data_IF_574952947543
#
_entry.id   IF_574952947543
#
_cell.length_a   1.000
_cell.length_b   1.000
_cell.length_c   1.000
_cell.angle_alpha   90.00
_cell.angle_beta   90.00
_cell.angle_gamma   90.00
#
_symmetry.space_group_name_H-M   'P 1'
#
loop_
_entity.id
_entity.type
_entity.pdbx_description
1 polymer ?
#
# COMPACT_ATOMS: atom_id res chain seq x y z
N UNK A 1 -31.20 -20.40 -21.28
CA UNK A 1 -29.68 -18.96 -21.32
C UNK A 1 -30.32 -18.13 -20.11
N UNK A 2 -29.95 -18.79 -19.14
CA UNK A 2 -29.30 -17.92 -17.57
C UNK A 2 -28.92 -16.15 -17.85
N UNK A 3 -29.92 -15.22 -18.05
CA UNK A 3 -29.50 -13.94 -18.31
C UNK A 3 -28.42 -13.64 -16.59
N UNK A 4 -27.38 -12.34 -16.81
CA UNK A 4 -26.50 -12.21 -15.84
C UNK A 4 -26.68 -12.43 -14.58
N UNK A 5 -26.59 -13.00 -13.64
CA UNK A 5 -27.20 -12.93 -12.36
C UNK A 5 -26.42 -11.64 -12.10
N UNK A 6 -27.57 -10.52 -11.31
CA UNK A 6 -27.04 -9.45 -10.81
C UNK A 6 -26.42 -9.62 -9.66
N UNK A 7 -25.22 -9.14 -9.31
CA UNK A 7 -23.94 -9.06 -8.64
C UNK A 7 -25.05 -8.64 -7.56
N UNK A 8 -25.13 -9.05 -6.44
CA UNK A 8 -25.83 -8.52 -5.17
C UNK A 8 -24.87 -7.40 -4.12
N UNK A 9 -24.81 -6.23 -5.15
CA UNK A 9 -23.96 -5.33 -4.02
C UNK A 9 -23.77 -5.09 -2.54
N UNK A 10 -25.05 -5.26 -2.06
CA UNK A 10 -25.36 -5.40 -0.57
C UNK A 10 -24.10 -6.47 0.05
N UNK A 11 -24.75 -7.85 -0.41
CA UNK A 11 -23.82 -8.81 -0.54
C UNK A 11 -22.00 -8.12 -0.30
N UNK A 12 -21.79 -8.03 -1.24
CA UNK A 12 -20.17 -7.54 -1.83
C UNK A 12 -19.96 -6.34 -0.34
N UNK A 13 -20.18 -5.77 0.10
CA UNK A 13 -20.52 -4.69 1.11
C UNK A 13 -20.27 -5.07 2.01
N UNK A 14 -21.54 -5.73 2.35
CA UNK A 14 -21.16 -5.69 3.64
C UNK A 14 -20.22 -7.56 4.42
N UNK A 15 -19.70 -8.08 3.01
CA UNK A 15 -18.36 -8.97 3.16
C UNK A 15 -17.01 -8.12 4.02
N UNK A 16 -17.24 -7.00 2.49
CA UNK A 16 -16.09 -6.13 2.67
C UNK A 16 -15.94 -5.54 4.20
N UNK A 17 -16.98 -4.95 4.46
CA UNK A 17 -16.97 -4.09 5.72
C UNK A 17 -16.80 -5.24 7.12
N UNK A 18 -17.27 -6.34 7.01
CA UNK A 18 -16.94 -7.72 8.04
C UNK A 18 -15.23 -7.88 7.85
N UNK A 19 -14.77 -8.11 6.96
CA UNK A 19 -13.39 -8.40 6.90
C UNK A 19 -13.03 -7.22 6.80
N UNK A 20 -13.62 -6.04 6.63
CA UNK A 20 -12.62 -4.81 7.01
C UNK A 20 -12.27 -4.73 8.95
N UNK A 21 -13.71 -5.01 9.71
CA UNK A 21 -13.54 -4.91 11.04
C UNK A 21 -12.80 -6.22 11.43
N UNK A 22 -12.62 -7.78 11.13
CA UNK A 22 -11.98 -8.52 12.11
C UNK A 22 -10.56 -8.62 11.22
N UNK A 23 -10.16 -8.48 10.01
CA UNK A 23 -8.85 -8.76 9.70
C UNK A 23 -7.76 -7.96 10.09
N UNK A 24 -7.75 -6.68 10.78
CA UNK A 24 -7.41 -5.79 11.14
C UNK A 24 -6.49 -6.28 12.38
N UNK A 25 -7.67 -6.58 13.28
CA UNK A 25 -7.52 -7.66 14.58
C UNK A 25 -6.72 -8.08 14.76
N UNK A 26 -7.23 -9.64 14.05
CA UNK A 26 -6.72 -11.10 13.72
C UNK A 26 -5.01 -10.31 13.39
N UNK A 27 -4.72 -10.05 12.38
CA UNK A 27 -3.30 -9.47 12.16
C UNK A 27 -2.60 -8.50 12.64
N UNK A 28 -2.83 -7.74 13.11
CA UNK A 28 -2.33 -6.96 14.67
C UNK A 28 -1.81 -8.10 15.80
N UNK A 29 -2.78 -9.09 16.33
CA UNK A 29 -2.71 -9.78 17.48
C UNK A 29 -0.92 -10.65 17.01
N UNK A 30 -1.06 -11.35 15.59
CA UNK A 30 -0.38 -11.85 14.33
C UNK A 30 0.94 -10.87 15.07
N UNK A 31 1.27 -9.69 14.63
CA UNK A 31 1.99 -9.20 14.56
C UNK A 31 3.06 -8.93 16.19
N UNK A 32 1.89 -8.53 17.16
CA UNK A 32 2.81 -8.72 18.50
C UNK A 32 3.11 -9.86 18.77
N UNK A 33 2.34 -11.04 18.45
CA UNK A 33 3.33 -12.39 18.87
C UNK A 33 4.95 -12.45 17.98
N UNK A 34 4.73 -11.98 16.73
CA UNK A 34 5.83 -11.90 16.14
C UNK A 34 7.02 -11.20 16.49
N UNK A 35 6.63 -10.20 17.22
CA UNK A 35 7.22 -8.82 17.83
C UNK A 35 8.09 -9.61 19.10
N UNK A 36 7.33 -9.92 19.78
CA UNK A 36 7.58 -10.81 21.55
C UNK A 36 8.46 -12.09 20.91
N UNK A 37 8.27 -13.20 20.27
CA UNK A 37 9.22 -14.13 19.26
C UNK A 37 10.75 -13.37 18.77
N UNK A 38 10.66 -11.97 18.46
CA UNK A 38 12.09 -11.37 17.81
C UNK A 38 12.37 -11.00 19.19
N UNK A 39 11.89 -10.47 19.85
CA UNK A 39 12.73 -10.17 21.25
C UNK A 39 13.86 -11.20 21.64
N UNK A 40 13.28 -12.96 21.18
CA UNK A 40 13.88 -13.92 22.17
C UNK A 40 14.81 -14.55 21.06
N UNK A 41 14.85 -14.34 19.88
CA UNK A 41 15.07 -15.32 18.68
C UNK A 41 16.85 -15.17 19.07
N UNK A 42 17.29 -16.41 18.89
CA UNK A 42 19.13 -16.38 19.07
C UNK A 42 19.00 -15.41 17.32
N UNK A 43 20.04 -14.86 17.76
CA UNK A 43 20.59 -13.80 16.76
C UNK A 43 22.14 -14.27 16.39
N UNK A 44 22.63 -15.23 17.00
CA UNK A 44 23.73 -15.99 16.71
C UNK A 44 23.99 -17.25 15.61
N UNK A 45 23.00 -17.97 15.80
CA UNK A 45 22.49 -19.02 14.60
C UNK A 45 22.10 -17.59 13.22
N UNK A 46 22.78 -17.58 12.55
CA UNK A 46 22.64 -17.05 11.30
C UNK A 46 22.97 -17.65 9.76
N UNK A 47 21.80 -18.22 9.20
CA UNK A 47 21.89 -18.76 7.87
C UNK A 47 21.11 -18.20 7.14
N UNK A 48 21.26 -18.33 5.60
CA UNK A 48 20.14 -17.46 5.03
C UNK A 48 19.08 -18.44 4.69
N UNK A 49 19.17 -19.97 5.03
CA UNK A 49 17.78 -20.88 4.94
C UNK A 49 17.15 -21.22 5.79
N UNK A 50 17.56 -21.54 6.96
CA UNK A 50 16.82 -21.81 8.26
C UNK A 50 16.75 -21.17 9.55
N UNK A 51 17.19 -19.70 9.20
CA UNK A 51 17.34 -18.78 10.36
C UNK A 51 15.97 -18.56 10.71
N UNK A 52 15.62 -18.95 12.11
CA UNK A 52 14.24 -18.52 12.37
C UNK A 52 14.15 -16.61 12.71
N UNK A 53 15.58 -15.61 12.87
CA UNK A 53 15.38 -14.37 12.68
C UNK A 53 15.01 -14.18 11.61
N UNK A 54 15.67 -14.88 9.72
CA UNK A 54 15.25 -14.46 8.94
C UNK A 54 13.30 -14.91 8.79
N UNK A 55 12.99 -16.25 8.71
CA UNK A 55 11.47 -16.19 9.00
C UNK A 55 10.68 -15.56 9.70
N UNK A 56 11.43 -15.38 11.07
CA UNK A 56 10.49 -14.06 11.48
C UNK A 56 10.50 -12.79 11.15
N UNK A 57 11.08 -12.12 10.64
CA UNK A 57 11.41 -10.95 9.92
C UNK A 57 10.67 -10.96 8.64
N UNK A 58 10.52 -12.34 7.64
CA UNK A 58 9.50 -11.69 6.34
C UNK A 58 8.44 -12.02 7.15
N UNK A 59 7.88 -13.29 7.84
CA UNK A 59 6.96 -13.56 8.13
C UNK A 59 6.13 -11.78 8.88
N UNK A 60 6.99 -10.78 10.09
CA UNK A 60 6.90 -9.18 10.32
C UNK A 60 6.93 -8.27 9.12
N UNK A 61 7.05 -8.32 7.82
CA UNK A 61 7.25 -7.83 6.62
C UNK A 61 5.54 -8.24 6.16
N UNK A 62 5.76 -9.34 6.14
CA UNK A 62 3.82 -9.78 5.45
C UNK A 62 3.04 -9.48 6.30
N UNK A 63 2.89 -10.03 7.31
CA UNK A 63 1.68 -9.51 8.21
C UNK A 63 1.56 -7.68 8.49
N UNK A 64 2.29 -6.84 8.49
CA UNK A 64 2.69 -5.68 8.72
C UNK A 64 2.14 -4.98 7.44
N UNK A 65 2.58 -5.28 6.71
CA UNK A 65 2.06 -4.96 4.83
C UNK A 65 0.54 -5.25 4.71
N UNK A 66 0.44 -6.27 5.15
CA UNK A 66 -1.06 -7.09 4.86
C UNK A 66 -2.14 -6.15 5.05
N UNK A 67 -1.77 -5.82 6.65
CA UNK A 67 -2.52 -4.75 7.57
C UNK A 67 -2.60 -3.16 6.68
N UNK A 68 -1.44 -2.94 6.26
CA UNK A 68 -1.60 -1.57 5.49
C UNK A 68 -2.49 -1.77 4.30
N UNK A 69 -2.35 -2.59 3.45
CA UNK A 69 -2.68 -2.80 2.08
C UNK A 69 -4.14 -2.98 2.11
N UNK A 70 -4.53 -3.76 3.28
CA UNK A 70 -6.29 -4.17 3.54
C UNK A 70 -7.16 -2.74 3.59
N UNK A 71 -5.77 -2.14 4.61
CA UNK A 71 -6.52 -0.98 5.12
C UNK A 71 -6.75 -0.10 3.88
N UNK A 72 -5.90 0.44 3.19
CA UNK A 72 -5.63 1.41 2.31
C UNK A 72 -7.01 0.33 0.50
N UNK A 73 -7.40 -0.71 0.65
CA UNK A 73 -7.42 -0.93 -0.37
C UNK A 73 -9.18 -1.09 0.43
N UNK A 74 -9.41 -0.80 1.41
CA UNK A 74 -11.12 -0.72 1.84
C UNK A 74 -11.38 0.59 1.76
N UNK A 75 -10.01 1.45 1.83
CA UNK A 75 -10.81 2.84 1.88
C UNK A 75 -10.98 3.50 0.48
N UNK A 76 -10.24 2.57 -0.22
CA UNK A 76 -10.57 3.14 -1.78
C UNK A 76 -11.92 2.37 -2.47
N UNK A 77 -12.81 2.02 -1.69
CA UNK A 77 -14.37 1.73 -2.39
C UNK A 77 -14.83 3.21 -2.02
N UNK A 78 -15.46 3.72 -2.87
CA UNK A 78 -16.52 4.79 -2.89
C UNK A 78 -18.19 4.05 -3.69
N UNK A 79 -19.04 4.98 -3.40
CA UNK A 79 -20.13 5.39 -4.62
C UNK A 79 -19.76 5.18 -5.98
N UNK A 80 -20.48 4.23 -6.98
CA UNK A 80 -20.47 4.82 -8.44
C UNK A 80 -20.58 5.75 -8.79
N UNK A 81 -19.43 6.40 -9.76
CA UNK A 81 -19.22 7.19 -10.23
C UNK A 81 -18.62 8.37 -9.89
N UNK A 82 -17.84 8.46 -8.35
CA UNK A 82 -16.86 9.32 -7.99
C UNK A 82 -15.92 9.23 -9.95
N UNK A 83 -15.69 10.73 -9.64
CA UNK A 83 -14.35 10.94 -10.25
C UNK A 83 -13.49 11.74 -10.12
N UNK A 84 -12.49 11.42 -10.44
CA UNK A 84 -11.08 12.46 -10.17
C UNK A 84 -11.34 13.58 -10.72
N UNK A 85 -10.79 14.67 -9.30
CA UNK A 85 -10.37 15.93 -9.54
C UNK A 85 -9.84 16.53 -10.81
N UNK A 86 -10.02 17.83 -11.67
CA UNK A 86 -9.22 18.14 -12.43
C UNK A 86 -7.77 17.86 -12.27
N UNK A 87 -7.28 18.70 -11.09
CA UNK A 87 -5.96 18.74 -10.53
C UNK A 87 -5.31 16.80 -10.59
N UNK A 88 -6.26 16.06 -9.85
CA UNK A 88 -5.37 14.50 -10.16
C UNK A 88 -5.30 14.23 -11.33
N UNK A 89 -6.33 14.27 -12.55
CA UNK A 89 -6.23 14.08 -14.01
C UNK A 89 -5.45 14.24 -14.62
N UNK A 90 -5.01 15.75 -14.21
CA UNK A 90 -3.93 16.43 -15.06
C UNK A 90 -2.23 15.75 -14.18
N UNK A 91 -2.38 15.21 -13.21
CA UNK A 91 -1.17 14.74 -12.71
C UNK A 91 -1.21 13.38 -13.48
N UNK A 92 -1.82 12.97 -13.61
CA UNK A 92 -2.28 11.61 -13.85
C UNK A 92 -1.70 11.46 -15.59
N UNK A 93 -2.47 12.48 -16.37
CA UNK A 93 -2.06 12.50 -17.90
C UNK A 93 -0.62 12.88 -17.84
N UNK A 94 -0.03 13.72 -16.92
CA UNK A 94 1.29 14.17 -16.85
C UNK A 94 2.71 12.41 -17.41
N UNK A 95 1.91 11.93 -16.58
CA UNK A 95 3.21 10.65 -16.34
C UNK A 95 2.57 9.25 -17.14
N UNK A 96 1.27 9.09 -17.65
CA UNK A 96 0.67 8.18 -18.06
C UNK A 96 -0.18 8.76 -19.58
N UNK A 97 -0.23 9.93 -20.10
CA UNK A 97 -0.46 10.71 -21.82
C UNK A 97 -2.06 10.83 -21.53
N UNK A 98 -2.69 9.92 -20.59
CA UNK A 98 -3.88 9.99 -20.24
C UNK A 98 -4.65 9.00 -19.29
N UNK A 99 -5.88 9.80 -18.87
CA UNK A 99 -6.73 8.89 -17.51
C UNK A 99 -7.21 7.57 -18.30
N UNK A 100 -7.23 7.37 -19.17
CA UNK A 100 -7.84 6.29 -20.08
C UNK A 100 -6.48 5.34 -20.12
N UNK A 101 -5.45 5.70 -20.53
CA UNK A 101 -4.15 5.26 -20.45
C UNK A 101 -3.91 4.48 -19.80
N UNK A 102 -3.37 5.51 -18.43
CA UNK A 102 -3.10 5.23 -16.93
C UNK A 102 -4.47 3.63 -17.00
N UNK A 103 -5.81 3.78 -16.90
CA UNK A 103 -6.41 2.82 -16.48
C UNK A 103 -6.34 1.45 -17.54
N UNK A 104 -6.18 1.55 -18.32
CA UNK A 104 -5.74 0.80 -19.06
C UNK A 104 -4.82 -0.18 -18.67
N UNK A 105 -3.64 0.56 -18.34
CA UNK A 105 -2.42 -0.30 -17.24
C UNK A 105 -2.71 -0.68 -16.54
N UNK A 106 -3.34 0.12 -15.47
CA UNK A 106 -3.66 -0.75 -14.41
C UNK A 106 -5.00 -1.38 -14.39
N UNK A 107 -5.26 -2.06 -15.09
CA UNK A 107 -6.78 -3.14 -15.36
C UNK A 107 -5.95 -3.90 -16.26
N UNK A 108 -4.58 -3.78 -17.24
CA UNK A 108 -3.58 -5.52 -17.36
C UNK A 108 -2.97 -5.57 -16.07
N UNK A 109 -2.03 -4.64 -15.46
CA UNK A 109 -1.59 -5.24 -14.29
C UNK A 109 -2.38 -5.92 -13.27
N UNK A 110 -4.09 -5.66 -13.18
CA UNK A 110 -4.73 -6.42 -12.09
C UNK A 110 -4.76 -7.65 -13.05
N UNK A 111 -4.97 -8.09 -13.97
CA UNK A 111 -5.05 -9.13 -14.59
C UNK A 111 -4.19 -9.88 -15.03
N UNK A 112 -3.02 -9.77 -14.21
CA UNK A 112 -1.75 -10.39 -14.64
C UNK A 112 -1.26 -10.87 -12.77
N UNK A 113 -1.10 -9.70 -11.60
CA UNK A 113 -1.01 -9.96 -10.78
C UNK A 113 -1.84 -10.95 -9.50
N UNK A 114 -0.81 -11.31 -9.11
CA UNK A 114 -2.00 -12.84 -8.02
C UNK A 114 -2.11 -11.77 -6.45
N UNK A 115 -1.45 -10.94 -6.49
CA UNK A 115 -2.15 -10.03 -4.93
C UNK A 115 -2.46 -8.92 -5.25
N UNK A 116 -1.25 -8.08 -5.75
CA UNK A 116 -2.20 -6.18 -5.75
C UNK A 116 -1.76 -5.63 -6.47
N UNK A 117 -2.30 -4.19 -7.04
CA UNK A 117 -1.92 -3.58 -7.81
C UNK A 117 -1.93 -2.04 -6.94
N UNK A 118 -0.76 -1.32 -7.62
CA UNK A 118 -1.17 0.00 -6.54
C UNK A 118 -0.53 1.30 -7.77
N UNK A 119 -1.52 1.93 -7.66
CA UNK A 119 -1.15 3.08 -8.12
C UNK A 119 -0.08 4.13 -7.06
N UNK A 120 1.49 3.98 -7.16
CA UNK A 120 1.93 4.66 -6.22
C UNK A 120 2.88 5.72 -6.23
N UNK A 121 3.16 6.88 -5.59
CA UNK A 121 4.28 8.07 -5.88
C UNK A 121 5.73 7.58 -5.10
N UNK A 122 6.15 7.87 -5.76
CA UNK A 122 7.60 7.42 -5.41
C UNK A 122 8.43 9.07 -5.29
N UNK A 123 9.06 8.77 -4.05
CA UNK A 123 10.10 9.62 -3.33
C UNK A 123 11.24 10.28 -3.62
N UNK A 124 11.71 9.51 -4.97
CA UNK A 124 12.55 9.48 -5.20
C UNK A 124 12.81 10.50 -6.42
N UNK A 125 11.60 10.40 -7.21
CA UNK A 125 11.46 11.40 -8.23
C UNK A 125 10.63 12.12 -8.24
N UNK A 126 9.62 12.04 -7.74
CA UNK A 126 7.96 12.69 -7.40
C UNK A 126 6.93 12.51 -8.49
N UNK A 127 7.66 10.84 -9.10
CA UNK A 127 6.91 10.74 -9.77
C UNK A 127 5.25 9.69 -9.63
N UNK A 128 4.45 9.31 -10.48
CA UNK A 128 3.30 8.52 -10.53
C UNK A 128 3.92 7.03 -10.77
N UNK A 129 3.28 6.20 -10.54
CA UNK A 129 3.95 4.90 -11.52
C UNK A 129 2.79 3.88 -10.97
N UNK A 130 2.77 2.84 -11.46
CA UNK A 130 1.67 1.49 -11.31
C UNK A 130 2.81 0.36 -10.86
N UNK A 131 2.62 -0.09 -9.71
CA UNK A 131 2.61 -1.75 -9.21
C UNK A 131 2.51 -2.58 -9.05
N UNK A 132 2.94 -3.67 -9.14
CA UNK A 132 2.07 -4.89 -8.80
C UNK A 132 3.18 -5.53 -7.31
N UNK A 133 2.12 -5.90 -6.84
CA UNK A 133 2.97 -7.47 -5.98
C UNK A 133 2.05 -8.85 -5.46
N UNK A 134 2.96 -9.74 -5.82
CA UNK A 134 2.52 -11.14 -5.61
C UNK A 134 2.40 -11.58 -4.44
N UNK A 135 2.62 -10.95 -3.21
CA UNK A 135 2.94 -11.00 -1.86
C UNK A 135 3.01 -9.85 -0.97
N UNK A 136 2.61 -10.29 0.27
CA UNK A 136 2.55 -9.13 0.78
C UNK A 136 3.53 -8.24 1.18
N UNK A 137 4.77 -9.25 1.29
CA UNK A 137 6.70 -9.18 1.37
C UNK A 137 6.75 -8.04 0.13
N UNK A 138 6.16 -8.24 -0.80
CA UNK A 138 6.68 -7.45 -2.20
C UNK A 138 6.33 -5.71 -1.81
N UNK A 139 7.26 -5.12 -2.70
CA UNK A 139 7.12 -3.55 -3.16
C UNK A 139 8.12 -2.87 -3.45
N UNK A 140 7.89 -1.82 -3.88
CA UNK A 140 9.07 -0.69 -3.70
C UNK A 140 9.31 0.01 -2.79
N UNK A 141 10.46 0.39 -1.94
CA UNK A 141 10.80 1.18 -0.91
C UNK A 141 10.71 2.75 -1.55
N UNK A 142 10.09 3.07 -0.27
CA UNK A 142 9.72 4.95 -0.98
C UNK A 142 8.62 5.19 -1.70
N UNK A 143 7.86 4.46 -1.81
CA UNK A 143 6.89 4.42 -2.61
C UNK A 143 5.79 4.48 -1.46
N UNK A 144 5.08 5.59 -1.63
CA UNK A 144 3.76 6.35 -1.08
C UNK A 144 2.14 5.38 -1.34
N UNK A 145 1.53 4.74 -1.14
CA UNK A 145 0.18 3.81 -2.37
C UNK A 145 -0.24 5.24 -2.29
N UNK A 146 -0.74 5.34 -3.35
CA UNK A 146 -2.28 6.06 -3.34
C UNK A 146 -3.65 5.38 -4.22
N UNK A 147 -4.02 4.23 -4.44
CA UNK A 147 -4.55 3.42 -4.98
C UNK A 147 -3.97 1.90 -5.01
N UNK A 148 -4.82 1.00 -4.22
CA UNK A 148 -4.40 0.13 -3.85
C UNK A 148 -5.72 -1.01 -3.95
N UNK A 149 -5.45 -1.75 -5.03
CA UNK A 149 -6.33 -3.27 -5.42
C UNK A 149 -5.90 -4.32 -4.90
N UNK A 150 -6.92 -5.04 -4.14
CA UNK A 150 -6.37 -6.44 -3.91
C UNK A 150 -7.04 -7.36 -4.95
N UNK A 151 -6.28 -8.23 -5.77
CA UNK A 151 -6.51 -9.31 -6.72
C UNK A 151 -6.29 -10.75 -6.40
N UNK A 152 -5.94 -10.80 -4.89
CA UNK A 152 -6.34 -12.09 -4.20
C UNK A 152 -7.76 -12.69 -4.98
N UNK A 153 -7.99 -14.28 -4.66
CA UNK A 153 -8.91 -14.98 -5.33
C UNK A 153 -9.48 -14.91 -3.99
N UNK A 154 -9.62 -14.75 -2.94
CA UNK A 154 -10.30 -14.12 -1.46
C UNK A 154 -11.05 -12.94 -1.73
N UNK A 155 -10.73 -12.00 -2.26
CA UNK A 155 -11.14 -10.88 -3.34
C UNK A 155 -12.32 -10.71 -3.36
N UNK A 156 -12.62 -11.36 -4.33
CA UNK A 156 -13.92 -11.49 -5.38
C UNK A 156 -14.16 -12.65 -5.80
N UNK A 157 -13.84 -14.18 -5.31
CA UNK A 157 -14.00 -15.51 -6.14
C UNK A 157 -15.68 -15.68 -4.82
N UNK A 158 -16.30 -15.00 -4.28
CA UNK A 158 -17.12 -15.50 -3.53
C UNK A 158 -18.33 -14.53 -4.12
N UNK A 159 -18.05 -13.29 -4.56
CA UNK A 159 -19.09 -12.68 -5.47
C UNK A 159 -18.99 -12.72 -6.82
N UNK A 160 -18.03 -12.15 -7.58
CA UNK A 160 -17.51 -12.24 -9.04
C UNK A 160 -17.24 -13.85 -9.81
N UNK A 161 -17.69 -13.70 -10.64
CA UNK A 161 -17.53 -15.40 -11.89
C UNK A 161 -15.83 -14.87 -11.92
N UNK A 162 -15.74 -13.86 -12.52
CA UNK A 162 -14.46 -13.57 -12.99
C UNK A 162 -13.85 -12.23 -12.48
N UNK A 163 -12.33 -12.42 -12.86
CA UNK A 163 -11.42 -11.62 -11.98
C UNK A 163 -12.40 -10.20 -12.93
N UNK A 164 -11.68 -9.74 -14.18
CA UNK A 164 -12.40 -8.96 -14.51
C UNK A 164 -14.02 -8.47 -14.55
N UNK A 165 -14.75 -8.65 -14.55
CA UNK A 165 -15.87 -7.99 -13.43
C UNK A 165 -15.33 -7.82 -12.21
N UNK A 166 -14.73 -8.03 -11.76
CA UNK A 166 -14.41 -7.70 -10.12
C UNK A 166 -13.61 -5.82 -10.27
N UNK A 167 -12.83 -6.31 -11.24
CA UNK A 167 -11.86 -5.20 -11.42
C UNK A 167 -12.27 -4.25 -12.17
N UNK A 168 -13.71 -4.61 -13.58
CA UNK A 168 -14.25 -3.55 -13.99
C UNK A 168 -15.12 -2.77 -12.56
N UNK A 169 -15.69 -3.55 -11.70
CA UNK A 169 -16.67 -3.29 -10.89
C UNK A 169 -15.76 -2.52 -9.78
N UNK A 170 -14.90 -2.61 -9.16
CA UNK A 170 -13.42 -2.01 -8.21
C UNK A 170 -13.56 -0.26 -9.26
N UNK A 171 -13.16 -0.14 -10.54
CA UNK A 171 -12.80 1.24 -11.61
C UNK A 171 -13.88 2.01 -11.16
N UNK A 172 -15.19 1.12 -11.30
CA UNK A 172 -16.10 2.55 -11.38
C UNK A 172 -16.81 2.53 -9.46
N UNK A 173 -15.92 2.20 -9.21
CA UNK A 173 -15.93 2.84 -7.23
C UNK A 173 -15.15 3.48 -6.74
N UNK A 174 -13.55 3.79 -7.26
CA UNK A 174 -12.84 4.46 -6.85
C UNK A 174 -13.44 5.62 -6.24
N UNK A 175 -12.76 5.36 -4.63
CA UNK A 175 -13.04 6.61 -4.25
C UNK A 175 -11.67 7.83 -4.04
N UNK A 176 -12.25 8.53 -5.21
CA UNK A 176 -11.62 9.66 -5.66
C UNK A 176 -10.81 10.58 -4.76
N UNK A 177 -11.43 11.03 -3.90
CA UNK A 177 -10.77 11.78 -2.84
C UNK A 177 -9.83 11.11 -2.03
N UNK A 178 -10.22 10.24 -1.70
CA UNK A 178 -9.17 9.10 -0.95
C UNK A 178 -7.88 9.21 -1.80
N UNK A 179 -7.84 9.40 -2.86
CA UNK A 179 -6.81 8.95 -3.73
C UNK A 179 -5.74 10.70 -3.89
N UNK A 180 -6.88 11.49 -3.85
CA UNK A 180 -6.39 13.32 -4.54
C UNK A 180 -5.67 13.26 -2.85
N UNK A 181 -6.27 12.67 -1.80
CA UNK A 181 -5.66 13.51 -0.51
C UNK A 181 -4.33 12.79 -0.27
N UNK A 182 -4.72 11.37 -0.84
CA UNK A 182 -3.15 10.64 -0.95
C UNK A 182 -2.17 11.15 -1.60
N UNK A 183 -2.41 11.49 -2.86
CA UNK A 183 -1.51 12.76 -3.54
C UNK A 183 -1.16 13.56 -3.14
N UNK A 184 -2.01 14.50 -2.47
CA UNK A 184 -1.66 15.75 -1.63
C UNK A 184 -0.41 15.46 -0.47
N UNK A 185 -1.00 14.80 0.51
CA UNK A 185 0.35 14.01 1.57
C UNK A 185 0.94 13.71 0.87
N UNK A 186 1.52 12.73 0.13
CA UNK A 186 2.51 12.76 -0.50
C UNK A 186 3.50 13.28 -1.08
N UNK A 187 3.25 14.43 -1.94
CA UNK A 187 3.55 15.76 -2.31
C UNK A 187 4.13 16.42 -1.38
N UNK A 188 3.66 17.10 0.02
CA UNK A 188 3.96 17.66 0.81
C UNK A 188 5.41 16.77 1.55
N UNK A 189 5.53 15.08 1.79
CA UNK A 189 6.50 15.01 2.63
C UNK A 189 7.70 14.97 1.31
N UNK A 190 7.45 14.52 0.13
CA UNK A 190 8.42 15.13 -1.25
C UNK A 190 8.59 16.50 -1.08
N UNK A 191 8.31 16.82 -0.97
CA UNK A 191 8.66 19.08 -1.10
C UNK A 191 9.76 19.07 0.38
N UNK A 192 9.06 18.42 1.84
CA UNK A 192 9.71 18.57 2.29
C UNK A 192 11.34 17.72 2.28
N UNK A 193 11.50 16.81 2.04
CA UNK A 193 12.42 15.78 1.79
C UNK A 193 13.47 16.26 0.67
N UNK A 194 12.93 17.37 -0.29
CA UNK A 194 13.84 17.83 -1.20
C UNK A 194 14.02 19.38 -1.08
N UNK A 195 13.36 19.88 -0.03
CA UNK A 195 14.06 21.41 0.38
C UNK A 195 15.30 21.21 0.88
N UNK A 196 15.89 22.57 0.79
CA UNK A 196 17.29 22.30 1.39
C UNK A 196 17.18 22.48 3.00
N UNK A 197 18.13 21.67 3.47
CA UNK A 197 18.09 21.93 5.13
C UNK A 197 18.68 23.02 5.46
N UNK A 198 18.09 23.62 6.31
CA UNK A 198 19.13 24.64 6.78
C UNK A 198 20.00 23.98 7.78
N UNK A 199 21.50 24.14 7.76
CA UNK A 199 22.09 23.73 8.65
C UNK A 199 21.94 23.34 9.82
N UNK A 200 21.77 21.95 10.74
CA UNK A 200 21.57 22.23 12.20
C UNK A 200 22.83 23.16 12.45
N UNK A 201 22.54 24.04 13.47
CA UNK A 201 23.32 24.87 14.52
C UNK A 201 24.14 23.35 14.75
N UNK A 202 25.53 23.91 14.78
CA UNK A 202 26.66 23.11 15.12
C UNK A 202 27.08 22.64 16.39
N UNK A 203 26.62 21.88 17.17
CA UNK A 203 26.53 21.35 18.31
C UNK A 203 27.43 22.42 19.04
N UNK A 204 26.98 23.31 20.30
CA UNK A 204 28.16 24.15 20.76
C UNK A 204 29.13 22.97 21.57
N UNK A 205 30.25 23.12 20.96
CA UNK A 205 31.83 22.60 21.32
C UNK A 205 32.37 23.17 22.47
N UNK A 206 31.33 23.62 23.75
CA UNK A 206 32.14 23.94 25.09
C UNK A 206 32.90 22.97 25.83
N UNK A 207 33.27 21.86 25.33
CA UNK A 207 33.94 20.95 26.55
C UNK A 207 35.43 21.45 26.78
N UNK A 208 35.39 22.77 27.42
CA UNK A 208 36.73 23.46 28.36
C UNK A 208 37.41 21.97 28.06
N UNK A 209 38.47 22.49 28.08
CA UNK A 209 39.52 22.02 27.90
C UNK A 209 40.30 21.97 29.58
N UNK A 210 40.75 21.53 30.67
CA UNK A 210 40.81 21.18 31.50
C UNK A 210 41.46 19.93 32.05
N UNK A 211 42.24 19.46 31.99
CA UNK A 211 43.21 18.28 32.25
C UNK A 211 44.71 18.74 32.79
N UNK A 212 44.68 19.36 33.72
CA UNK A 212 45.93 19.86 34.92
C UNK A 212 46.17 18.45 35.82
N UNK A 213 47.48 18.20 35.35
CA UNK A 213 48.24 17.18 35.62
C UNK A 213 47.60 16.54 37.07
N UNK A 214 47.52 15.00 37.29
CA UNK A 214 48.71 14.23 38.46
C UNK A 214 48.48 13.03 37.42
#
# INVERSE_FOLDING_TARGET
>A
MSGPMSIDQDIFFKQLEEQHKLYPAVQKTKIREIEARLIRVDRACVDPTYCPLRSLKKEYAYALNSVRLHNLYFENFGEPGSKPSPELVYVIEGYFGSLQEWEKQFRALAACSRGWVVLGFDLTDGSLKNFFADDHYEGVWSVIPLLVLDVYEHAYCSVFQTRDAYIEYFLKRIQWEIVSKRLKAAREVYKKSTSPQTPNPEPDNKLGTSCQNY
#
